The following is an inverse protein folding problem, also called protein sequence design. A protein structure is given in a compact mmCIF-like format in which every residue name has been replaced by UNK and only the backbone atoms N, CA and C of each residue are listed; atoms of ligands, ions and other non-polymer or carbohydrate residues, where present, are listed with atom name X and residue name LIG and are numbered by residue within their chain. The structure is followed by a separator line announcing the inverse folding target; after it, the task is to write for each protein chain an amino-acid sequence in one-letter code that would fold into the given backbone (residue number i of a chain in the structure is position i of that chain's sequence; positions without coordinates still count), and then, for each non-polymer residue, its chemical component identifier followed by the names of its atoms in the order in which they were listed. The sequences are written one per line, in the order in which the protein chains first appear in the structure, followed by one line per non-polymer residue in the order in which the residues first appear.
data_IF_662951739744
#
_entry.id   IF_662951739744
#
_cell.length_a   1.000
_cell.length_b   1.000
_cell.length_c   1.000
_cell.angle_alpha   90.00
_cell.angle_beta   90.00
_cell.angle_gamma   90.00
#
_symmetry.space_group_name_H-M   'P 1'
#
loop_
_entity.id
_entity.type
_entity.pdbx_description
1 polymer ?
#
# COMPACT_ATOMS: atom_id res chain seq x y z
N UNK A 1 28.50 -22.57 20.81
CA UNK A 1 27.47 -21.49 20.64
C UNK A 1 27.20 -20.90 18.91
N UNK A 2 28.11 -21.16 17.81
CA UNK A 2 28.10 -20.18 17.16
C UNK A 2 27.05 -20.30 16.19
N UNK A 3 26.63 -21.68 16.51
CA UNK A 3 26.10 -22.26 15.27
C UNK A 3 24.49 -21.53 15.19
N UNK A 4 23.96 -20.80 15.93
CA UNK A 4 22.58 -20.67 16.49
C UNK A 4 22.72 -18.96 15.87
N UNK A 5 24.11 -18.30 15.72
CA UNK A 5 24.37 -17.00 15.02
C UNK A 5 23.84 -16.80 13.98
N UNK A 6 24.43 -18.65 12.88
CA UNK A 6 23.68 -18.19 11.36
C UNK A 6 22.86 -18.71 10.92
N UNK A 7 21.82 -18.95 11.93
CA UNK A 7 20.44 -19.04 11.94
C UNK A 7 19.87 -17.99 11.46
N UNK A 8 20.06 -16.94 13.08
CA UNK A 8 19.21 -15.65 13.41
C UNK A 8 19.89 -14.75 12.00
N UNK A 9 21.41 -14.99 12.03
CA UNK A 9 21.22 -14.17 10.16
C UNK A 9 20.08 -14.43 9.24
N UNK A 10 20.43 -15.85 8.97
CA UNK A 10 19.53 -16.45 7.43
C UNK A 10 18.25 -15.95 7.87
N UNK A 11 17.62 -16.29 9.08
CA UNK A 11 16.11 -15.71 9.58
C UNK A 11 15.91 -13.50 9.27
N UNK A 12 16.94 -13.33 9.35
CA UNK A 12 16.89 -11.88 9.17
C UNK A 12 17.33 -11.44 7.99
N UNK A 13 17.83 -11.64 7.47
CA UNK A 13 17.66 -11.77 5.77
C UNK A 13 16.55 -12.09 4.82
N UNK A 14 16.04 -13.48 5.23
CA UNK A 14 15.01 -14.15 4.82
C UNK A 14 14.08 -12.90 4.80
N UNK A 15 13.63 -12.47 6.13
CA UNK A 15 12.99 -11.17 6.81
C UNK A 15 12.81 -9.98 6.22
N UNK A 16 14.40 -9.62 6.05
CA UNK A 16 14.67 -7.85 4.98
C UNK A 16 14.03 -8.06 3.56
N UNK A 17 14.68 -9.26 2.84
CA UNK A 17 13.68 -10.03 1.77
C UNK A 17 12.63 -10.14 1.75
N UNK A 18 11.96 -10.40 2.32
CA UNK A 18 10.49 -10.73 2.10
C UNK A 18 9.73 -9.06 2.42
N UNK A 19 10.19 -8.23 3.65
CA UNK A 19 9.76 -6.90 3.77
C UNK A 19 10.16 -6.03 2.32
N UNK A 20 11.35 -6.10 1.76
CA UNK A 20 11.75 -5.14 0.85
C UNK A 20 11.24 -5.84 -0.68
N UNK A 21 10.52 -7.12 -0.47
CA UNK A 21 9.71 -7.12 -1.90
C UNK A 21 8.44 -6.57 -1.66
N UNK A 22 7.58 -6.58 -0.39
CA UNK A 22 6.19 -6.13 0.07
C UNK A 22 6.62 -4.55 -0.73
N UNK A 23 7.29 -4.23 -0.30
CA UNK A 23 7.23 -2.62 -0.39
C UNK A 23 7.50 -2.41 -1.68
N UNK A 24 8.18 -3.02 -2.55
CA UNK A 24 8.24 -2.84 -4.17
C UNK A 24 6.66 -3.41 -4.82
N UNK A 25 6.63 -4.38 -4.08
CA UNK A 25 4.91 -4.82 -5.22
C UNK A 25 3.65 -3.27 -4.79
N UNK A 26 4.04 -3.13 -3.48
CA UNK A 26 2.76 -1.97 -2.99
C UNK A 26 3.29 -0.72 -3.19
N UNK A 27 4.24 -1.03 -3.66
CA UNK A 27 4.54 0.87 -4.53
C UNK A 27 3.87 0.93 -6.17
N UNK A 28 4.55 -0.54 -6.91
CA UNK A 28 4.41 -0.67 -8.25
C UNK A 28 2.80 -0.92 -8.06
N UNK A 29 1.65 -1.38 -7.21
CA UNK A 29 0.21 -1.43 -7.44
C UNK A 29 -0.12 0.57 -6.93
N UNK A 30 0.53 0.95 -6.52
CA UNK A 30 -0.03 2.47 -6.21
C UNK A 30 0.30 2.53 -7.73
N UNK A 31 1.27 3.13 -8.15
CA UNK A 31 1.80 3.71 -9.55
C UNK A 31 0.26 2.91 -10.64
N UNK A 32 0.44 1.67 -10.66
CA UNK A 32 -0.66 1.34 -11.55
C UNK A 32 -1.68 1.78 -11.26
N UNK A 33 -2.16 1.73 -9.57
CA UNK A 33 -3.74 2.26 -9.62
C UNK A 33 -3.69 3.73 -9.55
N UNK A 34 -2.82 4.99 -9.48
CA UNK A 34 -2.89 5.74 -9.70
C UNK A 34 -2.66 6.43 -11.04
N UNK A 35 -2.24 5.59 -11.90
CA UNK A 35 -2.00 5.85 -13.32
C UNK A 35 -3.44 5.21 -14.25
N UNK A 36 -4.47 4.59 -13.52
CA UNK A 36 -5.67 3.84 -13.84
C UNK A 36 -6.47 5.05 -13.74
N UNK A 37 -7.57 6.06 -15.15
CA UNK A 37 -8.64 6.85 -15.21
C UNK A 37 -9.67 6.68 -14.25
N UNK A 38 -9.58 4.73 -14.45
CA UNK A 38 -11.06 4.15 -13.36
C UNK A 38 -10.86 4.11 -12.29
N UNK A 39 -9.69 4.34 -11.43
CA UNK A 39 -9.55 5.04 -10.06
C UNK A 39 -9.96 6.24 -9.65
N UNK A 40 -9.80 6.93 -10.48
CA UNK A 40 -10.41 8.45 -9.92
C UNK A 40 -11.94 8.51 -10.23
N UNK A 41 -12.43 7.64 -11.25
CA UNK A 41 -13.94 7.74 -11.37
C UNK A 41 -14.43 6.86 -10.21
N UNK A 42 -14.01 5.94 -9.97
CA UNK A 42 -14.46 5.45 -8.41
C UNK A 42 -14.41 5.83 -7.18
N UNK A 43 -12.84 6.70 -6.78
CA UNK A 43 -13.06 7.67 -6.17
C UNK A 43 -13.80 8.63 -5.89
N UNK A 44 -14.01 9.46 -6.77
CA UNK A 44 -15.42 9.95 -7.02
C UNK A 44 -16.59 9.84 -6.81
N UNK A 45 -17.03 8.77 -7.08
CA UNK A 45 -18.72 7.74 -6.88
C UNK A 45 -18.54 7.29 -5.20
N UNK A 46 -17.54 6.58 -4.75
CA UNK A 46 -17.35 6.48 -3.01
C UNK A 46 -16.55 7.07 -2.25
N UNK A 47 -15.56 8.53 -2.10
CA UNK A 47 -15.35 8.67 -1.10
C UNK A 47 -16.14 10.05 -0.82
N UNK A 48 -16.87 9.40 0.72
CA UNK A 48 -18.22 10.07 1.10
C UNK A 48 -17.73 11.43 2.20
N UNK A 49 -16.32 11.37 2.22
CA UNK A 49 -15.71 12.42 3.40
C UNK A 49 -15.39 11.96 4.81
N UNK A 50 -15.38 10.80 4.98
CA UNK A 50 -15.84 9.88 6.14
C UNK A 50 -13.81 9.34 5.64
N UNK A 51 -12.89 10.07 6.20
CA UNK A 51 -11.36 9.60 5.77
C UNK A 51 -11.49 7.87 6.47
N UNK A 52 -11.99 7.48 7.60
CA UNK A 52 -11.45 6.36 7.86
C UNK A 52 -12.73 5.50 7.15
N UNK A 53 -13.39 5.85 6.84
CA UNK A 53 -13.82 4.73 6.39
C UNK A 53 -13.67 4.55 4.37
N UNK A 54 -13.33 5.95 4.26
CA UNK A 54 -12.96 6.33 2.63
C UNK A 54 -11.83 5.33 2.57
N UNK A 55 -10.60 5.08 3.72
CA UNK A 55 -9.61 4.67 3.40
C UNK A 55 -10.01 3.02 3.42
N UNK A 56 -10.41 2.52 4.48
CA UNK A 56 -10.83 1.11 4.53
C UNK A 56 -11.51 0.54 3.09
N UNK A 57 -12.29 1.40 2.42
CA UNK A 57 -13.00 1.04 0.88
C UNK A 57 -11.81 1.53 -0.41
N UNK A 58 -10.90 2.17 -0.05
CA UNK A 58 -9.69 2.26 -0.76
C UNK A 58 -8.77 1.21 -1.10
N UNK A 59 -8.71 0.46 0.37
CA UNK A 59 -7.81 -0.54 0.71
C UNK A 59 -8.59 -2.03 0.10
N UNK A 60 -9.85 -2.13 0.79
CA UNK A 60 -9.72 -3.66 -0.33
C UNK A 60 -10.33 -3.27 -1.30
N UNK A 61 -10.29 -2.05 -1.98
CA UNK A 61 -10.90 -2.27 -3.17
C UNK A 61 -9.26 -2.54 -4.27
N UNK A 62 -8.29 -1.94 -3.85
CA UNK A 62 -6.83 -1.93 -4.04
C UNK A 62 -6.39 -2.44 -3.92
N UNK A 63 -6.57 -3.27 -2.59
CA UNK A 63 -5.44 -4.16 -2.03
C UNK A 63 -4.23 -2.87 -1.44
N UNK A 64 -4.44 -1.79 -1.14
CA UNK A 64 -3.10 -0.72 -1.07
C UNK A 64 -3.16 -0.96 0.87
N UNK A 65 -1.23 -0.73 0.61
CA UNK A 65 -1.25 -0.25 2.03
C UNK A 65 -1.78 0.76 2.59
N UNK A 66 -2.02 1.09 4.15
CA UNK A 66 -2.74 2.00 4.67
C UNK A 66 -1.69 3.15 4.31
N UNK A 67 -0.58 3.36 3.99
CA UNK A 67 0.12 4.53 3.93
C UNK A 67 -0.29 4.97 2.28
N UNK A 68 -0.07 4.21 1.44
CA UNK A 68 -0.51 4.23 0.09
C UNK A 68 -1.99 4.84 -0.54
N UNK A 69 -2.92 4.19 0.35
CA UNK A 69 -4.38 4.90 0.39
C UNK A 69 -4.62 5.49 0.88
N UNK A 70 -4.09 6.30 2.03
CA UNK A 70 -3.78 7.55 2.54
C UNK A 70 -3.18 8.38 1.38
N UNK A 71 -2.41 7.99 0.74
CA UNK A 71 -1.19 8.89 -0.33
C UNK A 71 -2.42 9.08 -1.76
N UNK A 72 -3.25 8.41 -1.90
CA UNK A 72 -3.91 8.47 -2.62
C UNK A 72 -5.40 9.10 -2.59
N UNK A 73 -6.04 8.98 -1.54
CA UNK A 73 -6.75 9.98 -0.64
C UNK A 73 -6.46 11.47 -0.91
N UNK A 74 -5.91 11.40 0.21
CA UNK A 74 -4.77 13.03 0.63
C UNK A 74 -4.62 13.51 -1.29
N UNK A 75 -3.52 13.05 -2.25
CA UNK A 75 -3.72 13.39 -3.61
C UNK A 75 -5.11 13.85 -4.45
N UNK A 76 -6.23 12.72 -4.04
CA UNK A 76 -7.54 12.97 -4.65
C UNK A 76 -8.21 14.21 -3.87
N UNK A 77 -7.96 14.56 -2.56
CA UNK A 77 -8.85 15.77 -1.52
C UNK A 77 -8.13 17.11 -2.00
N UNK A 78 -7.17 17.19 -2.68
CA UNK A 78 -6.01 17.92 -2.93
C UNK A 78 -6.21 18.48 -4.32
N UNK A 79 -6.60 17.64 -5.38
CA UNK A 79 -7.11 17.48 -6.73
C UNK A 79 -8.79 18.15 -6.66
N UNK A 80 -9.73 18.18 -5.81
CA UNK A 80 -10.81 18.35 -6.04
C UNK A 80 -11.20 19.43 -5.53
#
# INVERSE_FOLDING_TARGET
MWKFLWLVLVIAAWLAWLRNNSMSSARFLYESVKSNPKTHEWLRQNVSGNRINDLVAIRQRFGLSLRYAKELLDEFQARR
#
